data_IF_986605478805
#
_entry.id   IF_986605478805
#
_cell.length_a   1.000
_cell.length_b   1.000
_cell.length_c   1.000
_cell.angle_alpha   90.00
_cell.angle_beta   90.00
_cell.angle_gamma   90.00
#
_symmetry.space_group_name_H-M   'P 1'
#
loop_
_entity.id
_entity.type
_entity.pdbx_description
1 polymer ?
#
# COMPACT_ATOMS: atom_id res chain seq x y z
N UNK A 1 24.14 -28.62 -25.15
CA UNK A 1 22.84 -27.70 -24.60
C UNK A 1 21.65 -28.52 -23.54
N UNK A 2 22.83 -28.62 -22.36
CA UNK A 2 21.52 -30.04 -21.56
C UNK A 2 20.35 -29.16 -21.02
N UNK A 3 18.93 -29.75 -21.40
CA UNK A 3 17.95 -29.19 -21.11
C UNK A 3 17.67 -29.11 -19.79
N UNK A 4 17.96 -30.83 -18.81
CA UNK A 4 18.58 -30.87 -17.69
C UNK A 4 19.06 -30.27 -16.76
N UNK A 5 20.12 -29.44 -17.19
CA UNK A 5 20.76 -28.90 -16.34
C UNK A 5 20.48 -27.46 -15.75
N UNK A 6 19.80 -27.05 -16.70
CA UNK A 6 18.74 -25.33 -16.37
C UNK A 6 17.65 -26.19 -15.28
N UNK A 7 17.40 -26.80 -15.69
CA UNK A 7 15.72 -27.04 -14.97
C UNK A 7 15.88 -27.66 -13.39
N UNK A 8 17.62 -28.11 -13.21
CA UNK A 8 17.79 -28.53 -11.97
C UNK A 8 18.55 -27.25 -11.20
N UNK A 9 18.86 -26.18 -12.52
CA UNK A 9 18.95 -24.48 -11.90
C UNK A 9 18.14 -23.81 -11.51
N UNK A 10 16.86 -23.97 -12.10
CA UNK A 10 15.41 -23.24 -11.15
C UNK A 10 15.35 -23.61 -10.46
N UNK A 11 15.23 -24.95 -9.63
CA UNK A 11 15.04 -25.13 -8.36
C UNK A 11 16.01 -24.42 -7.09
N UNK A 12 17.47 -24.37 -7.49
CA UNK A 12 17.97 -23.68 -6.81
C UNK A 12 18.02 -22.43 -6.17
N UNK A 13 17.31 -21.66 -6.95
CA UNK A 13 16.61 -20.44 -6.86
C UNK A 13 15.45 -19.93 -6.33
N UNK A 14 14.81 -21.12 -5.64
CA UNK A 14 13.58 -20.90 -4.37
C UNK A 14 13.96 -20.48 -3.37
N UNK A 15 14.93 -20.21 -2.94
CA UNK A 15 15.59 -19.77 -1.41
C UNK A 15 16.27 -19.12 -1.36
N UNK A 16 15.93 -17.86 -1.76
CA UNK A 16 16.29 -16.29 -1.78
C UNK A 16 15.45 -15.23 -0.62
N UNK A 17 14.71 -15.82 -0.22
CA UNK A 17 14.00 -15.00 0.83
C UNK A 17 14.42 -14.72 1.99
N UNK A 18 14.83 -13.83 2.94
CA UNK A 18 15.37 -13.76 3.91
C UNK A 18 14.67 -14.52 5.18
N UNK A 19 15.60 -15.20 5.96
CA UNK A 19 14.91 -16.06 7.21
C UNK A 19 14.17 -14.85 7.59
N UNK A 20 13.17 -14.77 8.15
CA UNK A 20 12.38 -14.19 9.23
C UNK A 20 12.84 -14.83 10.63
N UNK A 21 13.70 -13.71 11.23
CA UNK A 21 13.78 -14.07 12.95
C UNK A 21 12.52 -13.65 13.69
N UNK A 22 11.68 -14.65 13.92
CA UNK A 22 10.81 -14.43 14.48
C UNK A 22 11.14 -14.46 15.98
N UNK A 23 10.91 -13.49 16.69
CA UNK A 23 10.78 -13.16 18.12
C UNK A 23 9.83 -13.62 18.41
N UNK A 24 8.73 -14.12 19.41
CA UNK A 24 7.92 -15.08 19.91
C UNK A 24 7.48 -13.49 20.41
N UNK A 25 7.81 -12.13 21.03
CA UNK A 25 7.59 -10.90 21.71
C UNK A 25 8.29 -9.63 21.35
N UNK A 26 9.06 -9.99 20.23
CA UNK A 26 10.10 -8.98 19.80
C UNK A 26 9.78 -8.07 18.47
N UNK A 27 10.49 -6.73 18.34
CA UNK A 27 10.69 -6.26 16.99
C UNK A 27 11.32 -7.05 16.24
N UNK A 28 11.05 -6.97 14.95
CA UNK A 28 11.21 -7.53 13.52
C UNK A 28 12.30 -6.65 13.47
N UNK A 29 13.79 -7.31 13.18
CA UNK A 29 14.88 -6.24 12.28
C UNK A 29 14.96 -6.78 11.30
N UNK A 30 14.92 -5.89 10.60
CA UNK A 30 14.21 -5.77 8.48
C UNK A 30 16.14 -6.10 8.30
N UNK A 31 16.02 -7.27 6.81
CA UNK A 31 17.34 -6.86 6.49
C UNK A 31 17.62 -5.91 5.19
N UNK A 32 18.25 -5.63 4.81
CA UNK A 32 18.89 -4.69 4.00
C UNK A 32 18.01 -4.84 2.61
N UNK A 33 17.06 -5.93 2.21
CA UNK A 33 16.61 -6.15 1.13
C UNK A 33 15.33 -5.38 1.66
N UNK A 34 14.61 -5.78 2.74
CA UNK A 34 13.32 -5.47 3.41
C UNK A 34 13.23 -3.99 3.38
N UNK A 35 14.39 -3.19 4.31
CA UNK A 35 14.30 -1.85 4.16
C UNK A 35 14.23 -1.14 2.73
N UNK A 36 15.06 -2.17 2.08
CA UNK A 36 14.79 -1.39 0.32
C UNK A 36 13.56 -1.43 -0.43
N UNK A 37 12.74 -2.92 0.03
CA UNK A 37 11.26 -2.69 -0.72
C UNK A 37 10.13 -1.88 0.39
N UNK A 38 10.40 -1.31 1.75
CA UNK A 38 10.02 -0.67 2.55
C UNK A 38 10.22 0.79 2.10
N UNK A 39 11.37 1.15 1.71
CA UNK A 39 11.79 2.43 1.13
C UNK A 39 10.71 2.36 -0.12
N UNK A 40 10.55 1.55 -1.20
CA UNK A 40 9.50 1.93 -2.39
C UNK A 40 8.48 1.91 -2.20
N UNK A 41 7.98 1.12 -1.19
CA UNK A 41 6.70 1.52 -0.96
C UNK A 41 6.27 3.03 -0.19
N UNK A 42 7.00 3.01 0.94
CA UNK A 42 7.08 4.04 1.27
C UNK A 42 7.02 5.59 0.14
N UNK A 43 7.81 5.56 -0.40
CA UNK A 43 8.33 6.56 -1.72
C UNK A 43 6.60 6.79 -2.53
N UNK A 44 6.04 5.64 -2.63
CA UNK A 44 4.45 5.77 -3.32
C UNK A 44 3.71 6.28 -2.07
N UNK A 45 3.51 5.52 -0.77
CA UNK A 45 2.52 6.29 0.41
C UNK A 45 2.94 8.00 0.31
N UNK A 46 4.05 8.23 0.38
CA UNK A 46 4.42 9.81 0.33
C UNK A 46 3.75 10.56 -0.52
N UNK A 47 4.22 9.88 -2.18
CA UNK A 47 3.80 10.76 -3.46
C UNK A 47 1.72 10.72 -3.33
N UNK A 48 1.45 10.03 -3.26
CA UNK A 48 -0.02 9.32 -3.14
C UNK A 48 -0.61 10.61 -2.09
N UNK A 49 -0.05 10.49 -0.76
CA UNK A 49 -0.60 11.83 0.07
C UNK A 49 -0.38 12.95 -0.06
N UNK A 50 0.95 13.39 -0.70
CA UNK A 50 0.85 14.76 -1.26
C UNK A 50 0.03 15.39 -2.10
N UNK A 51 0.13 14.83 -3.26
CA UNK A 51 -1.06 14.54 -4.65
C UNK A 51 -2.35 15.08 -4.30
N UNK A 52 -2.64 14.06 -2.98
CA UNK A 52 -4.05 14.26 -2.14
C UNK A 52 -4.24 15.74 -1.55
N UNK A 53 -3.13 15.96 -0.81
CA UNK A 53 -3.19 17.44 0.19
C UNK A 53 -3.21 18.38 -0.68
N UNK A 54 -2.21 18.32 -1.92
CA UNK A 54 -3.06 19.34 -3.01
C UNK A 54 -3.76 19.00 -3.60
N UNK A 55 -4.72 18.62 -4.07
CA UNK A 55 -6.20 17.68 -4.12
C UNK A 55 -7.41 18.63 -3.70
N UNK A 56 -7.07 18.63 -2.41
CA UNK A 56 -8.43 18.28 -1.56
C UNK A 56 -8.52 19.66 -1.42
N UNK A 57 -10.39 19.87 -1.49
CA UNK A 57 -10.89 21.36 -1.32
C UNK A 57 -12.10 20.72 -1.53
N UNK A 58 -12.93 22.15 -0.60
CA UNK A 58 -14.67 22.05 -0.48
C UNK A 58 -15.17 21.86 -1.54
N UNK A 59 -16.23 20.93 -1.63
CA UNK A 59 -17.47 20.33 -2.82
C UNK A 59 -16.38 19.13 -3.11
N UNK A 60 -15.41 18.63 -3.04
CA UNK A 60 -14.89 17.21 -3.05
C UNK A 60 -15.63 16.27 -1.84
N UNK A 61 -15.87 15.21 -2.68
CA UNK A 61 -16.38 13.79 -1.75
C UNK A 61 -15.01 13.21 -1.37
N UNK A 62 -15.45 12.43 -0.67
CA UNK A 62 -14.01 11.34 0.05
C UNK A 62 -13.89 10.48 -1.19
N UNK A 63 -14.55 9.81 -1.37
CA UNK A 63 -15.05 9.20 -2.99
C UNK A 63 -14.00 9.34 -4.00
N UNK A 64 -14.12 10.88 -4.52
CA UNK A 64 -12.98 11.83 -5.20
C UNK A 64 -11.77 11.26 -4.92
N UNK A 65 -11.01 11.43 -3.47
CA UNK A 65 -10.05 11.40 -3.16
C UNK A 65 -9.55 9.79 -2.96
N UNK A 66 -10.35 9.14 -2.82
CA UNK A 66 -9.91 7.53 -2.72
C UNK A 66 -9.91 6.84 -4.56
N UNK A 67 -10.99 7.89 -5.42
CA UNK A 67 -10.69 7.34 -6.50
C UNK A 67 -8.88 7.66 -7.53
N UNK A 68 -8.95 9.11 -6.69
CA UNK A 68 -7.24 9.84 -7.25
C UNK A 68 -6.38 8.77 -6.83
N UNK A 69 -6.46 8.51 -5.09
CA UNK A 69 -5.70 7.38 -4.53
C UNK A 69 -5.61 6.09 -5.15
N UNK A 70 -6.74 5.15 -5.68
CA UNK A 70 -6.89 3.96 -6.18
C UNK A 70 -5.81 4.27 -7.55
N UNK A 71 -6.37 5.29 -8.67
CA UNK A 71 -5.53 5.33 -9.40
C UNK A 71 -4.14 5.71 -9.63
N UNK A 72 -3.71 5.92 -8.72
CA UNK A 72 -2.12 6.52 -8.58
C UNK A 72 -2.01 5.13 -8.20
N UNK A 73 -1.73 4.75 -6.58
CA UNK A 73 -1.14 3.01 -6.38
C UNK A 73 -1.30 2.18 -7.35
N UNK A 74 -2.11 2.24 -7.88
CA UNK A 74 -2.06 1.08 -9.40
C UNK A 74 -1.11 1.59 -10.20
N UNK A 75 -1.28 3.07 -10.43
CA UNK A 75 -0.30 3.68 -11.65
C UNK A 75 1.30 3.65 -11.53
N UNK A 76 1.41 3.63 -9.88
CA UNK A 76 2.65 2.89 -9.91
C UNK A 76 3.01 1.43 -9.74
N UNK A 77 2.38 0.51 -10.13
CA UNK A 77 2.30 -0.57 -9.89
C UNK A 77 2.11 -1.63 -8.35
N UNK A 78 1.08 -0.45 -7.66
CA UNK A 78 1.40 -1.21 -6.37
C UNK A 78 0.03 -1.78 -6.38
N UNK A 79 -0.34 -2.17 -5.22
CA UNK A 79 -1.63 -2.87 -4.38
C UNK A 79 -2.37 -2.01 -3.60
N UNK A 80 -3.35 -1.40 -3.63
CA UNK A 80 -4.35 -0.47 -2.02
C UNK A 80 -4.21 -1.93 -1.17
N UNK A 81 -3.44 -1.20 0.29
CA UNK A 81 -3.45 -2.14 1.21
C UNK A 81 -4.64 -2.44 1.89
N UNK A 82 -5.77 -1.24 1.94
CA UNK A 82 -6.54 -1.23 2.67
C UNK A 82 -7.89 -1.97 1.99
N UNK A 83 -7.97 -2.17 -0.09
CA UNK A 83 -9.22 -2.60 -0.29
C UNK A 83 -8.99 -3.85 -0.12
N UNK A 84 -9.95 -4.82 0.38
CA UNK A 84 -10.41 -6.08 1.13
C UNK A 84 -9.81 -6.56 2.33
N UNK A 85 -9.12 -5.60 2.84
CA UNK A 85 -8.03 -5.69 3.98
C UNK A 85 -9.67 -5.97 5.01
N UNK A 86 -9.71 -7.27 5.98
CA UNK A 86 -10.76 -7.66 6.29
C UNK A 86 -12.60 -7.24 6.22
N UNK A 87 -12.73 -7.02 4.54
CA UNK A 87 -13.51 -6.84 4.28
C UNK A 87 -14.06 -4.88 3.87
N UNK A 88 -12.70 -4.67 4.24
CA UNK A 88 -12.66 -3.17 4.52
C UNK A 88 -13.01 -2.62 2.71
N UNK A 89 -13.60 -1.80 2.19
CA UNK A 89 -13.87 -1.39 0.80
C UNK A 89 -13.58 -0.52 -0.37
N UNK A 90 -12.76 0.29 0.24
CA UNK A 90 -11.71 1.15 -0.11
C UNK A 90 -10.54 1.54 -0.37
N UNK A 91 -9.51 2.48 -1.22
CA UNK A 91 -8.26 2.28 -0.99
C UNK A 91 -7.32 2.93 0.00
N UNK A 92 -8.40 4.14 0.59
CA UNK A 92 -7.67 5.24 1.85
C UNK A 92 -8.84 5.12 2.54
N UNK A 93 -8.27 5.59 3.78
CA UNK A 93 -9.40 5.96 4.83
C UNK A 93 -9.59 7.16 4.67
N UNK A 94 -10.27 7.80 4.57
CA UNK A 94 -11.00 9.39 4.69
C UNK A 94 -11.45 9.72 6.23
N UNK A 95 -11.12 9.72 6.90
CA UNK A 95 -11.93 10.41 8.30
C UNK A 95 -12.31 12.14 8.21
N UNK A 96 -13.84 12.62 8.64
CA UNK A 96 -14.14 13.83 8.74
C UNK A 96 -14.00 13.94 10.00
N UNK A 97 -13.66 15.07 10.39
CA UNK A 97 -14.32 16.03 11.79
C UNK A 97 -13.95 15.46 13.10
N UNK A 98 -15.06 14.33 13.28
CA UNK A 98 -15.32 13.77 14.85
C UNK A 98 -14.75 12.36 14.28
N UNK A 99 -14.73 11.95 13.45
CA UNK A 99 -14.45 10.79 12.43
C UNK A 99 -13.03 10.53 13.18
N UNK A 100 -12.91 9.38 14.20
CA UNK A 100 -11.62 9.23 14.77
C UNK A 100 -10.46 8.18 13.77
N UNK A 101 -10.72 7.44 12.89
CA UNK A 101 -9.94 6.80 12.09
C UNK A 101 -10.69 5.80 11.42
N UNK A 102 -10.19 5.66 10.51
CA UNK A 102 -10.81 4.18 9.28
C UNK A 102 -11.91 5.11 8.80
N UNK A 103 -12.38 6.20 8.82
CA UNK A 103 -13.80 6.87 7.73
C UNK A 103 -13.75 6.23 6.64
N UNK A 104 -14.91 5.35 5.96
CA UNK A 104 -14.67 5.12 4.62
C UNK A 104 -15.48 5.87 3.84
N UNK A 105 -14.26 6.08 2.35
CA UNK A 105 -14.97 7.29 1.26
C UNK A 105 -16.12 7.09 1.12
N UNK A 106 -17.14 7.94 0.67
CA UNK A 106 -18.35 7.94 0.27
C UNK A 106 -18.27 9.28 -0.59
N UNK A 107 -19.47 8.78 -1.88
CA UNK A 107 -19.92 9.82 -3.01
C UNK A 107 -20.90 10.64 -2.19
N UNK A 108 -21.34 10.41 -1.15
CA UNK A 108 -22.37 11.34 -0.14
C UNK A 108 -21.82 11.63 0.86
N UNK A 109 -20.26 11.95 1.31
CA UNK A 109 -19.53 12.67 2.27
C UNK A 109 -18.65 13.66 1.51
N UNK A 110 -19.43 15.09 1.57
CA UNK A 110 -18.75 16.29 0.79
C UNK A 110 -17.70 16.85 1.38
N UNK A 111 -16.90 17.27 1.17
CA UNK A 111 -15.75 18.05 2.03
C UNK A 111 -15.93 19.55 1.76
N UNK A 112 -16.40 20.12 3.20
CA UNK A 112 -16.60 21.94 3.54
C UNK A 112 -15.86 22.61 3.80
N UNK A 113 -15.81 23.58 4.20
CA UNK A 113 -14.83 24.67 4.69
C UNK A 113 -14.83 24.11 6.57
#
# INVERSE_FOLDING_TARGET
MNLFADLLTSTQLAQTGPRIQKSPHGIEIKSAREIETMRKASRIVATVLREITELVRPGMTTADLDGHAEKRIRGMGAVPSFKGYQGFPASICASLNHEMVHGIPSRKRVIRD
#
